data_IF_423100098064
#
_entry.id   IF_423100098064
#
_cell.length_a   1.000
_cell.length_b   1.000
_cell.length_c   1.000
_cell.angle_alpha   90.00
_cell.angle_beta   90.00
_cell.angle_gamma   90.00
#
_symmetry.space_group_name_H-M   'P 1'
#
loop_
_entity.id
_entity.type
_entity.pdbx_description
1 polymer ?
#
# COMPACT_ATOMS: atom_id res chain seq x y z
N UNK A 1 34.77 1.61 10.31
CA UNK A 1 34.45 1.13 11.24
C UNK A 1 34.60 -0.27 11.65
N UNK A 2 34.88 -0.44 12.39
CA UNK A 2 35.35 -2.57 12.52
C UNK A 2 34.24 -3.28 12.89
N UNK A 3 34.50 -4.41 11.72
CA UNK A 3 33.51 -5.56 11.74
C UNK A 3 32.86 -6.38 12.83
N UNK A 4 33.88 -5.91 13.89
CA UNK A 4 33.91 -6.63 15.48
C UNK A 4 32.45 -6.05 16.15
N UNK A 5 31.75 -5.25 15.33
CA UNK A 5 30.28 -4.59 16.18
C UNK A 5 29.20 -4.82 16.20
N UNK A 6 29.05 -6.03 14.46
CA UNK A 6 27.91 -6.80 14.25
C UNK A 6 26.97 -7.70 15.63
N UNK A 7 28.01 -8.23 15.88
CA UNK A 7 27.31 -9.11 16.73
C UNK A 7 27.31 -8.61 18.04
N UNK A 8 27.57 -7.81 18.65
CA UNK A 8 27.39 -7.11 19.81
C UNK A 8 25.66 -6.03 19.64
N UNK A 9 25.43 -5.30 18.48
CA UNK A 9 24.37 -4.84 18.91
C UNK A 9 23.32 -5.64 18.45
N UNK A 10 23.56 -6.71 18.01
CA UNK A 10 22.00 -7.89 17.56
C UNK A 10 22.01 -8.37 18.90
N UNK A 11 22.89 -8.59 20.34
CA UNK A 11 22.68 -9.61 21.19
C UNK A 11 22.15 -8.44 22.09
N UNK A 12 22.38 -7.16 22.15
CA UNK A 12 21.91 -6.27 23.14
C UNK A 12 20.84 -5.62 23.17
N UNK A 13 19.63 -6.24 21.86
CA UNK A 13 18.31 -5.52 21.09
C UNK A 13 17.53 -6.48 22.00
N UNK A 14 17.74 -7.51 23.15
CA UNK A 14 16.82 -9.03 23.56
C UNK A 14 16.32 -8.30 24.95
N UNK A 15 16.89 -7.53 25.74
CA UNK A 15 16.04 -7.77 27.15
C UNK A 15 15.45 -5.83 27.63
N UNK A 16 14.51 -5.93 26.46
CA UNK A 16 13.61 -4.72 27.14
C UNK A 16 12.18 -5.53 27.14
N UNK A 17 11.89 -6.21 28.59
CA UNK A 17 10.81 -6.72 29.17
C UNK A 17 9.57 -5.62 28.49
N UNK A 18 8.26 -5.90 27.47
CA UNK A 18 7.57 -5.17 27.22
C UNK A 18 6.38 -5.61 28.30
N UNK A 19 6.13 -4.74 29.02
CA UNK A 19 4.73 -4.84 30.31
C UNK A 19 3.40 -4.60 28.89
N UNK A 20 2.80 -5.22 29.32
CA UNK A 20 1.29 -5.34 28.80
C UNK A 20 0.68 -3.87 29.27
N UNK A 21 0.64 -3.16 28.53
CA UNK A 21 0.00 -2.31 28.20
C UNK A 21 -1.64 -2.02 27.50
N UNK A 22 -1.91 -2.29 28.27
CA UNK A 22 -4.22 -1.95 27.85
C UNK A 22 -4.98 -2.65 27.04
N UNK A 23 -5.67 -3.44 27.49
CA UNK A 23 -6.84 -3.83 26.73
C UNK A 23 -8.03 -2.68 26.02
N UNK A 24 -7.76 -2.86 25.11
CA UNK A 24 -9.11 -1.76 24.20
C UNK A 24 -9.99 -2.56 24.31
N UNK A 25 -11.49 -2.09 25.00
CA UNK A 25 -12.77 -2.28 24.90
C UNK A 25 -13.64 -1.94 23.64
N UNK A 26 -13.58 -3.00 22.36
CA UNK A 26 -14.40 -2.07 21.95
C UNK A 26 -14.46 -2.86 20.17
N UNK A 27 -14.94 -4.21 19.90
CA UNK A 27 -15.43 -4.20 18.79
C UNK A 27 -16.86 -5.60 19.26
N UNK A 28 -18.03 -5.15 18.33
CA UNK A 28 -19.11 -5.90 18.66
C UNK A 28 -19.05 -7.51 18.32
N UNK A 29 -19.17 -8.18 19.32
CA UNK A 29 -19.10 -9.59 19.26
C UNK A 29 -19.88 -10.15 18.21
N UNK A 30 -19.97 -10.93 17.01
CA UNK A 30 -20.76 -11.65 15.94
C UNK A 30 -20.73 -12.85 16.66
N UNK A 31 -21.45 -13.03 17.77
CA UNK A 31 -22.05 -13.68 18.72
C UNK A 31 -23.38 -14.62 18.08
N UNK A 32 -23.50 -15.59 17.26
CA UNK A 32 -23.47 -17.02 17.17
C UNK A 32 -24.98 -16.90 18.28
N UNK A 33 -26.32 -17.25 17.85
CA UNK A 33 -27.33 -17.78 18.21
C UNK A 33 -27.38 -18.99 18.61
N UNK A 34 -27.24 -19.25 19.95
CA UNK A 34 -27.40 -20.55 20.96
C UNK A 34 -28.42 -20.19 22.07
N UNK A 35 -30.36 -20.93 21.64
CA UNK A 35 -30.78 -21.35 22.64
C UNK A 35 -31.79 -21.42 21.54
N UNK A 36 -32.77 -22.60 22.49
CA UNK A 36 -33.25 -23.60 23.23
C UNK A 36 -33.67 -24.59 22.65
N UNK A 37 -33.61 -26.14 23.20
CA UNK A 37 -34.26 -27.45 22.91
C UNK A 37 -35.47 -27.26 23.69
N UNK A 38 -36.96 -27.14 22.91
CA UNK A 38 -37.95 -27.63 23.00
C UNK A 38 -38.63 -28.85 22.02
N UNK A 39 -38.75 -29.90 23.04
CA UNK A 39 -39.61 -30.79 22.34
C UNK A 39 -41.04 -30.44 21.39
N UNK A 40 -40.93 -30.69 20.16
CA UNK A 40 -42.33 -31.07 19.90
C UNK A 40 -42.45 -31.91 18.98
N UNK A 41 -43.34 -33.11 19.34
CA UNK A 41 -44.16 -34.29 18.96
C UNK A 41 -44.10 -34.45 17.29
N UNK A 42 -43.35 -36.01 17.00
CA UNK A 42 -43.56 -36.23 15.46
C UNK A 42 -45.53 -36.40 15.18
N UNK A 43 -45.75 -35.01 14.16
CA UNK A 43 -46.98 -35.64 13.86
C UNK A 43 -46.57 -35.37 12.22
N UNK A 44 -46.78 -36.79 11.32
CA UNK A 44 -46.64 -36.79 10.09
C UNK A 44 -47.96 -36.35 9.15
N UNK A 45 -47.72 -35.01 8.48
CA UNK A 45 -49.00 -34.34 7.67
C UNK A 45 -48.28 -35.00 6.03
N UNK A 46 -48.94 -35.68 5.25
CA UNK A 46 -48.81 -35.85 4.33
C UNK A 46 -48.94 -34.59 3.06
N UNK A 47 -47.77 -34.61 2.44
CA UNK A 47 -47.65 -33.67 1.18
C UNK A 47 -48.41 -34.06 0.04
N UNK A 48 -49.92 -33.11 -0.32
CA UNK A 48 -50.67 -33.27 -1.83
C UNK A 48 -50.16 -32.06 -2.28
N UNK A 49 -49.89 -33.00 -3.81
CA UNK A 49 -49.28 -32.51 -4.88
C UNK A 49 -50.25 -31.30 -5.24
N UNK A 50 -50.51 -29.77 -5.40
CA UNK A 50 -51.52 -28.45 -5.65
C UNK A 50 -50.53 -27.76 -6.06
N UNK A 51 -50.45 -27.75 -7.73
CA UNK A 51 -50.19 -26.72 -8.29
C UNK A 51 -50.23 -25.20 -7.91
N UNK A 52 -49.51 -24.54 -8.09
CA UNK A 52 -49.32 -22.85 -8.23
C UNK A 52 -49.35 -22.32 -9.22
N UNK A 53 -50.24 -21.83 -9.77
CA UNK A 53 -50.40 -21.03 -11.15
C UNK A 53 -50.56 -19.52 -10.79
N UNK A 54 -49.70 -18.54 -10.90
CA UNK A 54 -49.56 -17.38 -10.48
C UNK A 54 -50.25 -16.55 -11.57
N UNK A 55 -51.09 -16.43 -11.40
CA UNK A 55 -52.07 -15.50 -12.81
C UNK A 55 -51.05 -13.55 -12.04
N UNK A 56 -50.97 -13.34 -13.12
CA UNK A 56 -50.77 -11.64 -13.23
C UNK A 56 -52.54 -10.87 -12.99
N UNK A 57 -52.42 -9.88 -12.11
CA UNK A 57 -53.59 -9.22 -12.23
C UNK A 57 -52.91 -7.65 -11.66
N UNK A 58 -52.53 -6.63 -12.88
CA UNK A 58 -52.44 -5.52 -12.84
C UNK A 58 -53.40 -5.00 -11.51
N UNK A 59 -52.98 -3.61 -11.19
CA UNK A 59 -53.61 -2.72 -10.90
C UNK A 59 -52.86 -1.55 -10.99
N UNK A 60 -53.78 -0.40 -11.72
CA UNK A 60 -53.36 1.05 -12.06
C UNK A 60 -53.41 1.91 -10.38
N UNK A 61 -52.79 2.37 -10.07
CA UNK A 61 -52.64 3.71 -9.48
C UNK A 61 -51.66 5.18 -10.06
N UNK A 62 -53.01 5.73 -10.34
CA UNK A 62 -52.30 7.39 -10.91
C UNK A 62 -52.27 8.26 -10.03
N UNK A 63 -50.87 8.64 -9.85
CA UNK A 63 -50.40 10.52 -9.87
C UNK A 63 -49.19 11.13 -9.93
N UNK A 64 -49.27 11.80 -10.97
CA UNK A 64 -48.63 12.65 -10.91
C UNK A 64 -46.88 12.98 -10.88
N UNK A 65 -46.35 13.10 -12.16
CA UNK A 65 -45.55 13.65 -12.40
C UNK A 65 -44.89 15.14 -12.30
N UNK A 66 -43.92 15.76 -11.74
CA UNK A 66 -43.58 17.11 -12.04
C UNK A 66 -42.70 17.02 -13.60
N UNK A 67 -43.39 17.97 -14.54
CA UNK A 67 -43.19 17.90 -15.97
C UNK A 67 -41.57 19.08 -15.96
N UNK A 68 -40.73 18.64 -16.53
CA UNK A 68 -39.05 19.78 -17.18
C UNK A 68 -39.31 19.89 -18.69
N UNK A 69 -39.44 20.50 -18.95
CA UNK A 69 -39.46 21.32 -20.62
C UNK A 69 -37.87 21.33 -20.85
N UNK A 70 -37.79 20.36 -22.05
CA UNK A 70 -36.49 20.83 -22.58
C UNK A 70 -37.12 21.31 -23.74
N UNK A 71 -36.30 22.36 -23.62
CA UNK A 71 -35.95 23.78 -25.36
C UNK A 71 -35.02 23.14 -25.82
N UNK A 72 -35.04 22.50 -27.01
CA UNK A 72 -34.25 22.60 -27.84
C UNK A 72 -34.06 23.64 -28.56
N UNK A 73 -32.95 24.30 -28.53
CA UNK A 73 -32.40 25.30 -29.45
C UNK A 73 -31.51 25.36 -30.04
N UNK A 74 -30.97 24.93 -31.20
CA UNK A 74 -30.09 24.64 -32.28
C UNK A 74 -30.26 27.05 -32.43
N UNK A 75 -28.28 26.41 -32.33
CA UNK A 75 -27.64 27.90 -33.00
C UNK A 75 -26.43 27.48 -32.64
N UNK A 76 -25.01 27.80 -33.51
CA UNK A 76 -24.28 28.39 -33.85
C UNK A 76 -22.59 27.90 -33.41
N UNK A 77 -22.12 27.95 -34.32
CA UNK A 77 -20.35 27.06 -33.79
C UNK A 77 -20.12 28.52 -33.93
N UNK A 78 -18.81 28.80 -33.25
CA UNK A 78 -17.78 29.57 -32.94
C UNK A 78 -16.75 29.22 -32.26
N UNK A 79 -15.76 29.07 -33.37
CA UNK A 79 -14.53 27.95 -32.67
C UNK A 79 -13.59 29.27 -31.94
N UNK A 80 -13.48 29.56 -30.61
CA UNK A 80 -12.18 30.19 -30.04
C UNK A 80 -11.34 29.60 -29.79
N UNK A 81 -9.94 29.89 -30.67
CA UNK A 81 -8.54 29.42 -30.90
C UNK A 81 -7.95 30.25 -29.88
N UNK A 82 -7.55 30.30 -28.71
CA UNK A 82 -7.08 31.15 -28.21
C UNK A 82 -5.47 30.37 -27.98
N UNK A 83 -5.26 31.24 -29.21
CA UNK A 83 -3.80 31.27 -28.85
C UNK A 83 -3.11 32.12 -28.00
N UNK A 84 -2.21 32.24 -27.06
CA UNK A 84 -1.48 32.29 -25.68
C UNK A 84 -0.08 32.78 -27.07
N UNK A 85 -0.47 34.00 -27.28
CA UNK A 85 1.07 34.99 -27.48
C UNK A 85 2.58 34.35 -26.72
N UNK A 86 3.42 34.61 -27.51
CA UNK A 86 4.67 34.60 -26.75
C UNK A 86 4.46 35.99 -26.50
N UNK A 87 5.26 36.42 -25.24
CA UNK A 87 6.41 37.20 -24.98
C UNK A 87 7.55 37.30 -24.68
N UNK A 88 8.65 36.85 -25.62
CA UNK A 88 9.92 36.72 -25.43
C UNK A 88 10.56 37.96 -24.78
N UNK A 89 10.83 38.01 -23.81
CA UNK A 89 11.73 38.99 -22.94
C UNK A 89 13.17 39.03 -23.57
N UNK A 90 13.83 39.42 -24.26
CA UNK A 90 15.00 40.03 -24.49
C UNK A 90 15.95 40.27 -23.48
N UNK A 91 16.40 40.05 -22.20
CA UNK A 91 17.52 40.42 -21.59
C UNK A 91 18.54 40.01 -20.39
N UNK A 92 19.79 40.38 -21.13
CA UNK A 92 21.04 40.64 -20.40
C UNK A 92 21.59 39.68 -20.09
N UNK A 93 22.67 39.24 -21.25
CA UNK A 93 24.32 38.75 -20.62
C UNK A 93 24.88 39.34 -19.48
N UNK A 94 24.97 38.43 -18.59
CA UNK A 94 25.99 38.96 -17.72
C UNK A 94 27.12 38.05 -17.85
N UNK A 95 28.24 38.53 -18.26
CA UNK A 95 29.60 37.25 -18.60
C UNK A 95 29.96 37.99 -17.18
N UNK A 96 30.07 36.91 -16.24
CA UNK A 96 30.93 36.62 -14.90
C UNK A 96 32.21 35.75 -15.36
N UNK A 97 33.44 36.60 -15.93
CA UNK A 97 34.37 35.88 -16.01
C UNK A 97 34.51 35.20 -14.46
N UNK A 98 34.63 34.18 -14.45
CA UNK A 98 35.15 33.26 -13.47
C UNK A 98 36.37 32.91 -14.18
N UNK A 99 37.24 33.44 -13.30
CA UNK A 99 38.98 32.96 -13.45
C UNK A 99 38.73 31.61 -12.87
N UNK A 100 38.90 30.78 -13.88
CA UNK A 100 39.72 29.47 -13.45
C UNK A 100 41.01 29.60 -13.30
N UNK A 101 41.42 29.43 -11.77
CA UNK A 101 42.05 29.56 -10.85
C UNK A 101 42.99 28.22 -11.36
N UNK A 102 43.59 27.76 -11.73
CA UNK A 102 44.15 26.58 -12.13
C UNK A 102 44.80 26.07 -10.88
N UNK A 103 43.80 25.23 -10.08
CA UNK A 103 44.61 24.51 -8.95
C UNK A 103 45.70 23.32 -9.40
N UNK A 104 46.72 23.78 -9.55
CA UNK A 104 47.84 22.77 -9.80
C UNK A 104 47.67 22.22 -8.66
N UNK A 105 47.02 20.81 -8.43
CA UNK A 105 46.99 19.64 -7.46
C UNK A 105 48.80 18.57 -7.79
N UNK A 106 48.99 19.34 -6.68
CA UNK A 106 50.75 18.29 -6.07
C UNK A 106 50.17 17.09 -6.56
N UNK A 107 50.82 16.02 -6.87
CA UNK A 107 50.54 14.65 -6.98
C UNK A 107 50.80 14.15 -5.44
N UNK A 108 49.99 14.02 -4.88
CA UNK A 108 49.72 13.13 -3.41
C UNK A 108 49.84 11.83 -3.89
N UNK A 109 51.23 11.50 -3.41
CA UNK A 109 51.72 10.32 -3.32
C UNK A 109 51.30 9.93 -2.51
N UNK A 110 49.74 8.75 -3.00
CA UNK A 110 49.37 7.68 -1.69
C UNK A 110 49.84 6.32 -1.96
N UNK A 111 50.63 5.83 -0.93
CA UNK A 111 51.08 5.20 -0.49
C UNK A 111 50.31 3.49 -1.72
N UNK A 112 50.81 3.12 -2.50
CA UNK A 112 50.08 2.45 -2.85
C UNK A 112 49.69 1.00 -1.66
N UNK A 113 48.74 0.86 -1.88
CA UNK A 113 47.88 0.02 -0.71
C UNK A 113 48.30 -1.35 -1.29
N UNK A 114 49.42 -2.18 -1.44
CA UNK A 114 49.40 -3.93 -1.71
C UNK A 114 47.52 -4.27 -1.56
N UNK A 115 47.47 -4.68 -2.56
CA UNK A 115 46.00 -5.54 -2.87
C UNK A 115 45.86 -6.53 -1.31
N UNK A 116 44.84 -5.87 -0.88
CA UNK A 116 44.27 -7.01 0.23
C UNK A 116 43.07 -7.26 -0.42
N UNK A 117 42.91 -8.41 -0.87
CA UNK A 117 42.04 -9.36 -1.45
C UNK A 117 40.74 -8.78 -0.77
N UNK A 118 40.40 -8.32 -1.22
CA UNK A 118 38.82 -8.15 -0.51
C UNK A 118 38.17 -8.86 -0.96
N UNK A 119 37.65 -10.18 -0.38
CA UNK A 119 37.00 -11.21 -0.63
C UNK A 119 35.55 -10.39 -0.39
N UNK A 120 35.26 -10.59 -2.01
CA UNK A 120 33.71 -10.33 -2.23
C UNK A 120 32.71 -11.12 -1.64
N UNK A 121 32.76 -10.50 -0.50
CA UNK A 121 31.42 -12.04 0.28
C UNK A 121 30.25 -11.36 -0.38
N UNK A 122 29.69 -11.57 -1.00
CA UNK A 122 28.40 -11.36 -2.26
C UNK A 122 27.22 -11.40 -1.26
N UNK A 123 26.94 -10.39 -0.66
CA UNK A 123 25.80 -10.52 0.51
C UNK A 123 24.98 -11.33 -0.27
N UNK A 124 23.78 -12.41 0.06
CA UNK A 124 23.26 -12.48 -0.14
C UNK A 124 21.86 -11.94 -0.31
N UNK A 125 21.03 -11.75 -1.19
CA UNK A 125 20.16 -11.20 -0.70
C UNK A 125 18.48 -12.08 -0.13
N UNK A 126 18.27 -12.32 1.31
CA UNK A 126 17.66 -12.88 2.33
C UNK A 126 16.02 -12.69 1.53
N UNK A 127 15.20 -13.98 1.35
CA UNK A 127 13.80 -13.42 0.52
C UNK A 127 12.99 -14.77 1.82
N UNK A 128 11.80 -13.55 2.38
CA UNK A 128 10.69 -14.77 2.90
C UNK A 128 9.32 -14.47 2.68
N UNK A 129 8.48 -14.92 2.22
CA UNK A 129 7.30 -15.60 1.21
C UNK A 129 6.31 -16.11 1.98
N UNK A 130 4.70 -15.43 2.47
CA UNK A 130 3.88 -16.14 3.08
C UNK A 130 4.11 -16.36 4.68
N UNK A 131 3.31 -14.52 5.29
CA UNK A 131 2.74 -13.89 6.20
C UNK A 131 1.85 -15.24 6.66
N UNK A 132 2.13 -15.96 8.46
CA UNK A 132 1.39 -16.07 8.89
C UNK A 132 -0.05 -15.23 9.60
N UNK A 133 -1.14 -15.91 9.35
CA UNK A 133 -2.45 -15.17 9.52
C UNK A 133 -2.20 -14.25 11.11
N UNK A 134 -1.78 -15.09 12.52
CA UNK A 134 -1.40 -14.42 13.57
C UNK A 134 -0.51 -13.59 13.56
N UNK A 135 0.80 -13.49 12.60
CA UNK A 135 1.66 -12.77 12.37
C UNK A 135 1.06 -11.40 11.98
N UNK A 136 0.37 -11.52 10.82
CA UNK A 136 -0.60 -10.37 10.13
C UNK A 136 -1.13 -9.06 11.18
N UNK A 137 -2.01 -10.45 12.06
CA UNK A 137 -2.77 -9.80 12.94
C UNK A 137 -2.00 -9.03 14.38
N UNK A 138 -0.85 -9.46 14.75
CA UNK A 138 0.38 -9.06 15.56
C UNK A 138 0.95 -7.70 14.71
N UNK A 139 1.24 -7.57 13.97
CA UNK A 139 2.19 -6.67 12.90
C UNK A 139 1.32 -5.32 12.42
N UNK A 140 0.14 -5.63 11.70
CA UNK A 140 -0.81 -4.94 11.06
C UNK A 140 -2.28 -4.82 11.82
N UNK A 141 -2.38 -3.14 12.18
CA UNK A 141 -3.25 -2.41 12.80
C UNK A 141 -3.65 -1.69 12.03
N UNK A 142 -5.41 -1.94 11.41
CA UNK A 142 -6.19 -1.15 10.73
C UNK A 142 -6.88 -1.77 9.44
N UNK A 143 -7.06 -0.70 8.94
CA UNK A 143 -7.65 -1.19 7.46
C UNK A 143 -6.94 -2.35 6.68
N UNK A 144 -5.58 -2.32 6.67
CA UNK A 144 -5.48 -3.50 5.58
C UNK A 144 -5.39 -4.63 6.91
N UNK A 145 -5.92 -5.11 7.67
CA UNK A 145 -6.08 -6.22 7.96
C UNK A 145 -7.36 -6.59 7.58
N UNK A 146 -7.21 -7.74 6.61
CA UNK A 146 -8.47 -8.58 5.70
C UNK A 146 -8.35 -7.69 3.90
N UNK A 147 -7.56 -7.00 3.93
CA UNK A 147 -7.13 -6.38 2.84
C UNK A 147 -5.90 -7.41 1.64
N UNK A 148 -5.15 -7.51 2.60
CA UNK A 148 -4.08 -9.03 2.12
C UNK A 148 -4.57 -10.16 1.53
N UNK A 149 -3.99 -10.10 -0.02
CA UNK A 149 -4.91 -11.70 -0.28
C UNK A 149 -4.28 -12.73 0.59
N UNK A 150 -4.78 -13.77 0.56
CA UNK A 150 -4.76 -15.04 1.18
C UNK A 150 -4.84 -16.32 0.10
N UNK A 151 -3.82 -17.16 0.98
CA UNK A 151 -3.84 -18.09 -0.37
C UNK A 151 -4.04 -19.67 0.57
N UNK A 152 -4.32 -20.54 0.39
CA UNK A 152 -4.80 -21.66 0.73
C UNK A 152 -4.01 -23.27 0.59
N UNK A 153 -3.18 -23.98 0.40
CA UNK A 153 -2.56 -24.89 0.75
C UNK A 153 -3.15 -25.62 0.96
N UNK A 154 -2.89 -27.70 0.71
CA UNK A 154 -3.39 -28.36 1.70
C UNK A 154 -2.03 -29.30 1.73
N UNK A 155 -1.53 -29.89 2.60
CA UNK A 155 -0.45 -30.49 3.28
C UNK A 155 -1.18 -31.81 4.41
N UNK A 156 -0.36 -33.43 3.99
CA UNK A 156 -1.16 -34.00 4.74
C UNK A 156 -2.81 -34.14 4.84
N UNK A 157 -3.61 -33.97 4.01
CA UNK A 157 -5.05 -32.83 3.90
C UNK A 157 -5.26 -32.22 5.43
N UNK A 158 -4.29 -31.35 5.92
CA UNK A 158 -4.63 -30.84 6.66
C UNK A 158 -4.60 -29.05 6.09
N UNK A 159 -5.38 -27.84 5.63
CA UNK A 159 -5.51 -26.82 5.18
C UNK A 159 -5.11 -26.23 5.80
N UNK A 160 -3.38 -25.43 5.49
CA UNK A 160 -3.44 -24.41 5.92
C UNK A 160 -3.35 -22.78 4.80
N UNK A 161 -3.38 -21.69 5.45
CA UNK A 161 -3.86 -20.65 4.55
C UNK A 161 -2.81 -19.07 5.64
N UNK A 162 -2.08 -18.66 4.30
CA UNK A 162 -0.81 -17.69 4.56
C UNK A 162 -1.49 -16.27 3.98
N UNK A 163 -1.00 -15.50 4.30
CA UNK A 163 -0.94 -13.83 3.57
C UNK A 163 0.39 -14.05 2.58
N UNK A 164 -0.28 -13.18 1.38
CA UNK A 164 0.56 -13.12 0.39
C UNK A 164 1.06 -11.58 0.54
N UNK A 165 2.82 -11.96 1.31
CA UNK A 165 3.29 -10.77 1.91
C UNK A 165 5.11 -11.09 1.64
N UNK A 166 5.42 -10.77 1.14
CA UNK A 166 6.82 -10.91 1.10
C UNK A 166 8.01 -9.78 1.38
N UNK A 167 8.65 -10.36 2.44
CA UNK A 167 9.57 -9.64 3.02
C UNK A 167 11.08 -9.65 2.41
N UNK A 168 11.94 -8.77 1.81
CA UNK A 168 13.06 -8.68 1.38
C UNK A 168 14.28 -7.68 1.94
N UNK A 169 15.35 -8.74 2.41
CA UNK A 169 16.58 -7.50 3.13
C UNK A 169 17.64 -8.03 1.88
N UNK A 170 17.54 -6.73 0.91
CA UNK A 170 18.83 -6.49 -0.20
C UNK A 170 19.92 -6.83 0.26
N UNK A 171 21.13 -7.37 -0.17
CA UNK A 171 22.79 -7.00 -0.19
C UNK A 171 22.95 -5.51 0.51
N UNK A 172 23.81 -5.59 1.37
CA UNK A 172 24.20 -4.07 1.85
C UNK A 172 25.11 -3.27 1.16
N UNK A 173 24.09 -2.21 1.09
CA UNK A 173 24.56 -0.62 0.37
C UNK A 173 23.42 -1.00 -0.72
N UNK A 174 22.33 -1.07 -0.80
CA UNK A 174 21.23 -0.83 -1.35
C UNK A 174 20.15 0.07 -1.10
N UNK A 175 19.27 1.25 -2.14
CA UNK A 175 18.73 1.93 -1.63
C UNK A 175 17.49 1.74 -0.82
N UNK A 176 17.79 0.68 -0.37
CA UNK A 176 16.32 0.11 0.33
C UNK A 176 17.37 -0.43 1.59
N UNK A 177 16.48 -0.50 2.95
CA UNK A 177 17.07 -1.56 4.44
C UNK A 177 16.31 -2.92 4.14
N UNK A 178 15.12 -2.91 3.70
CA UNK A 178 14.57 -3.74 3.92
C UNK A 178 12.89 -3.41 3.32
N UNK A 179 12.28 -4.35 2.28
CA UNK A 179 11.21 -4.21 1.39
C UNK A 179 10.49 -5.17 1.94
N UNK A 180 9.00 -4.59 2.15
CA UNK A 180 7.65 -5.74 2.70
C UNK A 180 6.69 -5.24 1.41
N UNK A 181 6.22 -6.39 0.81
CA UNK A 181 5.27 -6.28 -0.20
C UNK A 181 4.12 -7.08 0.45
N UNK A 182 2.86 -6.27 -0.13
CA UNK A 182 1.60 -7.09 -0.19
C UNK A 182 1.07 -6.87 -1.18
N UNK A 183 0.64 -7.84 -1.53
CA UNK A 183 -0.17 -8.53 -2.55
C UNK A 183 -1.84 -8.32 -1.54
N UNK A 184 -2.93 -7.17 -2.15
CA UNK A 184 -4.14 -6.66 -2.39
C UNK A 184 -4.80 -7.40 -2.84
N UNK A 185 -6.09 -7.95 -2.33
CA UNK A 185 -7.28 -8.10 -2.80
C UNK A 185 -8.34 -7.01 -3.51
N UNK A 186 -8.60 -7.44 -5.26
CA UNK A 186 -9.38 -6.21 -5.48
C UNK A 186 -10.27 -5.41 -5.14
N UNK A 187 -11.22 -6.34 -4.36
CA UNK A 187 -12.24 -5.34 -3.21
C UNK A 187 -11.57 -4.97 -2.70
N UNK A 188 -10.34 -4.29 -2.10
CA UNK A 188 -10.37 -3.50 -1.29
C UNK A 188 -9.35 -2.53 -1.64
N UNK A 189 -8.69 -2.43 -3.38
CA UNK A 189 -8.18 -1.22 -3.46
C UNK A 189 -8.29 -0.12 -3.85
N UNK A 190 -9.97 -0.20 -3.76
CA UNK A 190 -10.16 1.60 -4.06
C UNK A 190 -10.08 1.96 -2.46
N UNK A 191 -10.93 1.11 -1.34
CA UNK A 191 -10.63 1.72 -0.08
C UNK A 191 -9.04 2.58 0.23
N UNK A 192 -8.51 1.28 -0.01
CA UNK A 192 -6.69 1.75 0.43
C UNK A 192 -6.17 2.66 -0.41
N UNK A 193 -6.64 2.64 -1.77
CA UNK A 193 -6.18 3.90 -2.82
C UNK A 193 -6.44 4.84 -1.84
N UNK A 194 -7.51 5.23 -1.54
CA UNK A 194 -8.67 6.49 -1.15
C UNK A 194 -7.85 6.76 0.38
N UNK A 195 -7.76 6.56 1.19
CA UNK A 195 -6.93 6.07 2.63
C UNK A 195 -5.54 6.53 2.45
N UNK A 196 -4.70 6.20 1.95
CA UNK A 196 -3.66 6.22 1.78
C UNK A 196 -3.25 7.61 0.81
N UNK A 197 -3.98 7.52 -0.35
CA UNK A 197 -2.98 8.62 -1.66
C UNK A 197 -4.40 9.63 -1.65
N UNK A 198 -5.58 9.64 -1.20
CA UNK A 198 -6.63 10.53 -1.63
C UNK A 198 -7.29 10.26 -2.85
N UNK A 199 -7.05 8.80 -3.21
CA UNK A 199 -7.37 8.56 -5.01
C UNK A 199 -8.51 7.68 -5.07
N UNK A 200 -9.08 8.27 -5.88
CA UNK A 200 -10.48 6.77 -6.31
C UNK A 200 -9.60 6.25 -7.26
N UNK A 201 -9.82 4.67 -7.57
CA UNK A 201 -9.39 3.98 -8.85
C UNK A 201 -10.31 3.42 -9.15
N UNK A 202 -10.10 3.12 -10.51
CA UNK A 202 -11.68 2.38 -11.13
C UNK A 202 -11.19 1.86 -12.29
N UNK A 203 -11.63 0.29 -13.07
CA UNK A 203 -11.06 -0.32 -13.90
C UNK A 203 -12.45 -0.11 -15.04
N UNK A 204 -12.63 0.40 -16.04
CA UNK A 204 -13.52 0.24 -16.96
C UNK A 204 -12.75 0.04 -18.09
N UNK A 205 -13.50 -1.46 -18.00
CA UNK A 205 -12.75 -2.02 -19.93
C UNK A 205 -11.31 -2.48 -19.60
N UNK A 206 -10.33 -2.55 -19.97
CA UNK A 206 -9.09 -2.44 -19.99
C UNK A 206 -8.57 -0.41 -19.40
N UNK A 207 -9.20 0.12 -19.43
CA UNK A 207 -8.26 1.35 -19.16
C UNK A 207 -8.39 1.71 -17.23
N UNK A 208 -7.07 1.83 -16.54
CA UNK A 208 -7.26 2.60 -15.14
C UNK A 208 -7.51 3.84 -15.18
N UNK A 209 -8.50 3.90 -14.47
CA UNK A 209 -9.36 5.53 -14.26
C UNK A 209 -8.73 5.83 -13.04
N UNK A 210 -7.59 6.92 -12.41
CA UNK A 210 -7.43 8.10 -11.28
C UNK A 210 -7.87 9.06 -11.28
N UNK A 211 -8.42 9.16 -9.80
CA UNK A 211 -9.17 10.45 -9.66
C UNK A 211 -8.79 11.03 -8.29
N UNK A 212 -8.30 12.39 -8.31
CA UNK A 212 -7.71 12.99 -6.79
C UNK A 212 -8.96 13.78 -6.53
N UNK A 213 -8.64 13.97 -5.06
CA UNK A 213 -9.95 15.25 -4.96
C UNK A 213 -9.91 16.49 -5.13
N UNK A 214 -8.90 17.23 -6.20
CA UNK A 214 -9.20 18.35 -6.53
C UNK A 214 -9.16 18.21 -7.85
N UNK A 215 -10.04 17.04 -8.21
CA UNK A 215 -10.87 17.09 -9.70
C UNK A 215 -10.19 16.97 -10.95
N UNK A 216 -8.60 16.59 -10.42
CA UNK A 216 -7.28 15.97 -11.73
C UNK A 216 -8.20 14.23 -11.68
N UNK A 217 -8.03 14.00 -13.28
CA UNK A 217 -8.07 12.34 -13.17
C UNK A 217 -6.78 11.79 -13.97
N UNK A 218 -6.40 10.63 -14.31
CA UNK A 218 -5.51 10.31 -14.80
C UNK A 218 -6.55 9.18 -15.66
N UNK A 219 -6.36 8.75 -17.13
CA UNK A 219 -6.66 7.78 -17.66
C UNK A 219 -5.22 6.58 -18.14
N UNK A 220 -5.22 5.58 -18.13
CA UNK A 220 -4.28 4.70 -17.93
C UNK A 220 -4.45 4.00 -19.04
N UNK A 221 -4.58 3.69 -20.12
CA UNK A 221 -4.92 2.18 -21.37
C UNK A 221 -3.89 1.43 -21.09
N UNK A 222 -4.66 0.00 -20.96
CA UNK A 222 -3.93 -1.31 -20.75
C UNK A 222 -2.92 -1.37 -19.58
N UNK A 223 -2.51 -0.44 -18.90
CA UNK A 223 -1.47 -0.16 -17.92
C UNK A 223 -1.69 -0.49 -16.46
N UNK A 224 -0.59 -0.58 -15.44
CA UNK A 224 -0.60 -0.56 -13.87
C UNK A 224 -0.02 1.41 -13.94
N UNK A 225 -0.60 1.80 -12.63
CA UNK A 225 -0.02 2.82 -12.45
C UNK A 225 0.23 2.59 -10.76
N UNK A 226 1.38 3.55 -10.21
CA UNK A 226 2.40 3.67 -9.31
C UNK A 226 1.54 5.02 -8.53
N UNK A 227 1.22 4.72 -7.29
CA UNK A 227 1.02 5.68 -6.38
C UNK A 227 2.04 6.25 -5.44
N UNK A 228 2.14 7.27 -5.25
CA UNK A 228 3.34 7.43 -4.16
C UNK A 228 2.81 9.00 -3.45
N UNK A 229 3.90 8.81 -2.40
CA UNK A 229 3.55 10.53 -1.33
C UNK A 229 2.12 10.02 -0.39
N UNK A 230 2.45 9.50 0.94
CA UNK A 230 1.92 9.24 1.74
C UNK A 230 1.98 10.16 3.29
N UNK A 231 0.98 10.40 3.50
CA UNK A 231 1.40 11.45 4.89
C UNK A 231 1.19 10.49 6.20
N UNK A 232 2.35 11.00 6.45
CA UNK A 232 1.91 10.08 8.35
C UNK A 232 0.83 9.53 8.93
N UNK A 233 -0.18 9.80 9.37
CA UNK A 233 -1.22 10.23 9.54
C UNK A 233 -2.12 8.91 8.58
N UNK A 234 -2.19 9.20 7.40
CA UNK A 234 -2.41 8.21 6.44
C UNK A 234 -1.77 6.43 6.88
N UNK A 235 -0.43 6.61 7.26
CA UNK A 235 0.11 5.57 6.98
C UNK A 235 -0.30 4.63 8.80
N UNK A 236 -0.24 5.64 10.04
CA UNK A 236 -0.77 4.98 11.04
C UNK A 236 -1.93 4.68 10.80
N UNK A 237 -2.98 5.43 10.33
CA UNK A 237 -4.18 4.79 10.28
C UNK A 237 -4.35 3.48 9.19
N UNK A 238 -3.39 2.97 8.15
CA UNK A 238 -4.30 2.13 7.60
C UNK A 238 -2.80 0.98 8.09
N UNK A 239 -1.79 0.79 8.17
CA UNK A 239 -1.04 -0.16 8.91
C UNK A 239 -0.49 0.12 10.38
N UNK A 240 -1.01 0.89 11.39
CA UNK A 240 -0.60 1.32 12.70
C UNK A 240 0.45 1.83 12.74
N UNK A 241 1.27 1.94 13.98
CA UNK A 241 1.92 2.84 14.53
C UNK A 241 3.14 2.11 14.76
N UNK A 242 3.51 0.72 14.73
CA UNK A 242 4.36 -0.27 14.48
C UNK A 242 5.03 -0.22 13.07
N UNK A 243 4.40 0.01 11.93
CA UNK A 243 5.15 0.09 10.42
C UNK A 243 5.57 1.59 10.39
N UNK A 244 4.66 2.41 10.90
CA UNK A 244 5.13 3.60 11.11
C UNK A 244 6.23 4.07 11.35
N UNK A 245 6.54 3.41 12.43
CA UNK A 245 7.89 3.55 13.57
C UNK A 245 8.91 3.02 12.17
N UNK A 246 8.67 1.86 11.45
CA UNK A 246 9.71 1.31 10.67
C UNK A 246 10.06 1.78 9.86
N UNK A 247 9.13 2.83 9.24
CA UNK A 247 9.19 3.80 7.69
C UNK A 247 9.93 5.00 7.88
N UNK A 248 9.87 5.12 9.33
CA UNK A 248 10.86 6.64 10.15
C UNK A 248 12.22 6.21 10.87
N UNK A 249 12.45 4.82 10.69
CA UNK A 249 13.80 4.18 10.55
C UNK A 249 14.49 4.27 9.24
N UNK A 250 14.24 4.36 8.27
CA UNK A 250 13.66 4.09 6.70
C UNK A 250 15.08 5.21 6.21
N UNK A 251 16.29 5.19 5.90
CA UNK A 251 17.44 6.01 5.12
C UNK A 251 16.60 7.01 4.13
N UNK A 252 15.57 6.17 3.82
CA UNK A 252 14.56 7.05 2.57
C UNK A 252 14.07 8.25 3.04
N UNK A 253 13.06 7.68 4.46
CA UNK A 253 12.27 8.58 5.37
C UNK A 253 13.27 9.50 5.69
N UNK A 254 14.61 8.99 6.08
CA UNK A 254 15.20 9.79 6.91
C UNK A 254 15.52 11.24 5.87
N UNK A 255 16.49 10.81 4.78
CA UNK A 255 16.58 11.94 3.76
C UNK A 255 15.30 12.83 3.13
N UNK A 256 14.16 12.22 3.12
CA UNK A 256 13.21 13.10 2.95
C UNK A 256 12.36 13.89 3.89
N UNK A 257 12.87 13.45 5.06
CA UNK A 257 12.93 14.56 6.02
C UNK A 257 13.84 15.97 6.69
N UNK A 258 14.95 15.56 5.64
CA UNK A 258 15.89 16.00 5.64
C UNK A 258 15.58 17.18 4.65
N UNK A 259 15.36 16.81 3.53
CA UNK A 259 14.70 17.61 1.99
C UNK A 259 13.25 18.48 2.59
N UNK A 260 12.85 18.19 3.72
CA UNK A 260 11.54 19.11 3.94
C UNK A 260 10.14 18.90 3.32
N UNK A 261 10.62 17.34 2.95
CA UNK A 261 9.16 16.31 2.18
C UNK A 261 8.52 15.97 3.53
N UNK A 262 7.37 16.46 3.70
CA UNK A 262 6.05 16.33 4.41
C UNK A 262 5.50 14.56 3.76
N UNK A 263 5.39 14.50 2.44
CA UNK A 263 4.83 13.16 2.29
C UNK A 263 6.00 11.86 2.02
N UNK A 264 6.09 10.76 2.42
CA UNK A 264 7.14 9.91 1.79
C UNK A 264 6.68 8.92 0.61
N UNK A 265 7.52 8.63 -0.23
CA UNK A 265 7.66 7.65 -1.04
C UNK A 265 7.86 6.16 -0.68
N UNK A 266 8.20 6.10 0.89
CA UNK A 266 8.25 4.90 1.47
C UNK A 266 7.21 3.56 1.64
N UNK A 267 6.08 4.36 1.39
CA UNK A 267 4.72 3.90 0.62
C UNK A 267 4.69 3.74 -1.04
N UNK A 268 4.16 2.85 -1.69
CA UNK A 268 3.62 2.68 -2.89
C UNK A 268 2.98 1.81 -2.72
N UNK A 269 1.99 2.04 -3.90
CA UNK A 269 0.92 1.22 -4.56
C UNK A 269 1.07 0.75 -5.86
N UNK A 270 1.32 -0.41 -6.43
CA UNK A 270 0.97 -0.92 -7.67
C UNK A 270 -0.61 -1.27 -8.14
N UNK A 271 -1.11 -0.23 -9.03
CA UNK A 271 -2.65 -0.82 -9.06
C UNK A 271 -2.48 -1.55 -10.27
N UNK A 272 -3.13 -2.79 -10.27
CA UNK A 272 -3.19 -3.89 -11.30
C UNK A 272 -4.63 -4.33 -12.04
N UNK A 273 -5.24 -4.53 -12.86
CA UNK A 273 -6.33 -5.55 -13.06
C UNK A 273 -6.66 -6.35 -11.87
N UNK A 274 -6.01 -7.02 -11.34
CA UNK A 274 -6.51 -8.06 -10.43
C UNK A 274 -6.28 -7.79 -8.65
N UNK A 275 -6.06 -6.23 -8.68
CA UNK A 275 -5.90 -6.22 -7.32
C UNK A 275 -4.47 -4.79 -7.20
N UNK A 276 -4.06 -4.67 -5.96
CA UNK A 276 -2.38 -4.00 -6.04
C UNK A 276 -1.50 -4.47 -5.44
N UNK A 277 -0.57 -4.07 -5.37
CA UNK A 277 0.88 -4.84 -4.51
C UNK A 277 1.14 -3.22 -3.88
N UNK A 278 1.20 -3.45 -2.60
CA UNK A 278 1.72 -2.12 -2.09
C UNK A 278 2.99 -2.71 -1.29
N UNK A 279 3.85 -1.52 -1.30
CA UNK A 279 5.80 -1.90 -1.01
C UNK A 279 5.65 -0.76 -0.23
N UNK A 280 6.41 -1.48 1.13
CA UNK A 280 6.95 -0.31 2.19
C UNK A 280 8.07 -0.22 2.32
N UNK A 281 8.97 0.53 2.04
CA UNK A 281 10.66 0.46 2.78
C UNK A 281 10.71 1.07 3.92
N UNK A 282 11.12 0.10 4.58
CA UNK A 282 11.61 -0.10 6.37
C UNK A 282 13.04 0.03 6.45
N UNK A 283 13.44 0.51 7.73
CA UNK A 283 14.39 0.52 8.63
C UNK A 283 14.84 -1.05 8.49
N UNK A 284 16.23 -1.45 8.56
CA UNK A 284 17.15 -2.22 8.99
C UNK A 284 16.52 -3.00 9.82
N UNK A 285 16.45 -2.66 11.50
CA UNK A 285 16.33 -2.90 12.42
C UNK A 285 14.63 -3.74 12.95
N UNK A 286 13.88 -2.40 12.81
CA UNK A 286 12.24 -3.01 12.93
C UNK A 286 12.07 -3.66 12.10
N UNK A 287 12.34 -3.58 10.15
CA UNK A 287 12.29 -4.69 9.64
C UNK A 287 12.19 -6.04 9.65
N UNK A 288 13.30 -6.39 10.64
CA UNK A 288 14.16 -7.54 10.85
C UNK A 288 12.91 -7.95 12.35
N UNK A 289 12.66 -7.57 12.96
CA UNK A 289 11.42 -7.62 13.98
C UNK A 289 10.39 -8.02 12.97
N UNK A 290 9.95 -7.14 12.17
CA UNK A 290 8.49 -7.45 12.14
C UNK A 290 8.62 -8.64 11.13
N UNK A 291 9.50 -8.92 10.52
CA UNK A 291 9.90 -10.19 9.35
C UNK A 291 9.41 -11.44 10.59
N UNK A 292 10.51 -11.34 11.94
CA UNK A 292 10.11 -12.31 13.13
C UNK A 292 9.01 -12.49 13.59
N UNK A 293 7.76 -11.87 13.95
CA UNK A 293 6.19 -11.90 13.91
C UNK A 293 5.81 -12.23 12.47
N UNK A 294 5.86 -11.83 11.33
CA UNK A 294 5.14 -12.13 9.87
C UNK A 294 5.61 -13.84 9.60
N UNK A 295 6.87 -14.31 10.28
CA UNK A 295 6.58 -15.67 9.66
C UNK A 295 7.54 -16.20 10.73
N UNK A 296 6.64 -16.45 11.96
CA UNK A 296 6.73 -17.67 12.79
C UNK A 296 5.83 -19.05 12.31
#
# INVERSE_FOLDING_TARGET
MSIGNRAALVCKLGEKKHLPLIKNPSFPDFADGTAVAENLEEKSIQIDDREFSLSLNSSETTASQPSYTINEGEVDRSVISIGNTVISEPGLLHHDDVHIQDNRETPRDYPRRDNLEAEEYAASTEIFEGASLEGIATVFSGLICGSIRTSSFSTNGKTYSKASVTTVFPPWGGPVDCLLSLDICESRVQTLAMALFNATVKWVGKSLHIGFERGSSLTVPNSEATLKGVGNESIVMVFGSEIHQAIDESRIRLRELDEGRMMTECVSMIVTEKGAIINLSLGLVCGSQIKKKLHT
#
